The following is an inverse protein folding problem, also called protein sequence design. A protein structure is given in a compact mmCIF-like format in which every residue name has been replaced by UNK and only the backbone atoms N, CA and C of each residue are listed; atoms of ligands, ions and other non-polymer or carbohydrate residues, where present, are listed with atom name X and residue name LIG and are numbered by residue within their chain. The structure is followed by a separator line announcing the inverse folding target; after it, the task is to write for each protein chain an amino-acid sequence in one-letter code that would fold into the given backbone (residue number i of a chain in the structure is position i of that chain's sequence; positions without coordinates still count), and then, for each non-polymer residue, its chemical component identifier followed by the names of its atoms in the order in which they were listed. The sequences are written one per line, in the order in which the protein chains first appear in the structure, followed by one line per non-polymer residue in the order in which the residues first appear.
data_IF_795865460820
#
_entry.id   IF_795865460820
#
_cell.length_a   1.000
_cell.length_b   1.000
_cell.length_c   1.000
_cell.angle_alpha   90.00
_cell.angle_beta   90.00
_cell.angle_gamma   90.00
#
_symmetry.space_group_name_H-M   'P 1'
#
loop_
_entity.id
_entity.type
_entity.pdbx_description
1 polymer ?
#
# COMPACT_ATOMS: atom_id res chain seq x y z
N UNK A 1 -10.98 9.11 9.47
CA UNK A 1 -11.34 8.25 9.88
C UNK A 1 -10.96 6.46 9.42
N UNK A 2 -12.03 6.30 8.69
CA UNK A 2 -11.80 5.39 7.66
C UNK A 2 -11.13 4.76 7.05
N UNK A 3 -10.04 6.12 6.13
CA UNK A 3 -8.85 5.22 6.04
C UNK A 3 -8.26 4.62 7.10
N UNK A 4 -7.69 5.33 7.89
CA UNK A 4 -7.09 4.80 9.48
C UNK A 4 -7.48 3.62 9.99
N UNK A 5 -8.62 3.00 10.04
CA UNK A 5 -9.79 2.02 10.42
C UNK A 5 -8.63 0.95 9.53
N UNK A 6 -9.16 1.16 8.30
CA UNK A 6 -9.00 -0.06 7.12
C UNK A 6 -7.14 -0.11 7.63
N UNK A 7 -6.32 1.22 7.29
CA UNK A 7 -4.80 0.53 7.54
C UNK A 7 -4.70 0.01 8.89
N UNK A 8 -5.19 -0.06 9.81
CA UNK A 8 -5.21 -0.58 11.30
C UNK A 8 -5.58 -1.80 11.08
N UNK A 9 -6.85 -2.08 10.48
CA UNK A 9 -7.49 -3.72 10.14
C UNK A 9 -6.05 -4.29 9.59
N UNK A 10 -5.35 -3.65 8.83
CA UNK A 10 -4.25 -4.23 7.82
C UNK A 10 -3.19 -4.58 8.55
N UNK A 11 -2.27 -3.52 9.42
CA UNK A 11 -1.60 -3.55 9.77
C UNK A 11 -1.15 -4.63 10.83
N UNK A 12 -0.16 -5.52 10.62
CA UNK A 12 0.46 -6.79 11.25
C UNK A 12 1.60 -6.53 12.01
N UNK A 13 2.14 -5.41 11.56
CA UNK A 13 3.45 -5.28 11.38
C UNK A 13 3.96 -3.95 12.59
N UNK A 14 2.47 -3.48 13.12
CA UNK A 14 2.72 -1.84 13.51
C UNK A 14 3.63 -1.04 13.18
N UNK A 15 3.60 -0.87 11.99
CA UNK A 15 4.15 0.29 11.10
C UNK A 15 3.40 1.89 11.34
N UNK A 16 2.23 1.76 11.45
CA UNK A 16 0.89 2.93 12.07
C UNK A 16 1.79 3.03 12.80
N UNK A 17 1.80 2.38 14.19
CA UNK A 17 2.18 2.56 15.86
C UNK A 17 3.29 3.19 16.29
N UNK A 18 4.37 3.18 14.85
CA UNK A 18 6.02 3.18 15.26
C UNK A 18 5.94 4.47 14.73
N UNK A 19 5.02 5.32 14.25
CA UNK A 19 5.34 7.03 13.45
C UNK A 19 4.76 8.09 14.40
N UNK A 20 6.05 8.90 14.39
CA UNK A 20 5.49 10.05 15.82
C UNK A 20 4.28 10.38 15.51
N UNK A 21 3.67 11.11 14.19
CA UNK A 21 2.64 11.61 14.14
C UNK A 21 1.27 10.56 14.48
N UNK A 22 1.53 9.60 13.88
CA UNK A 22 0.26 8.82 14.30
C UNK A 22 0.04 7.89 15.58
N UNK A 23 1.23 7.41 16.29
CA UNK A 23 1.63 6.34 17.27
C UNK A 23 0.69 6.37 18.54
N UNK A 24 0.39 8.16 18.93
CA UNK A 24 -0.31 8.09 20.13
C UNK A 24 -1.57 8.13 19.85
N UNK A 25 -2.43 8.07 18.60
CA UNK A 25 -3.42 7.69 18.22
C UNK A 25 -4.08 6.14 17.98
N UNK A 26 -3.04 5.37 17.07
CA UNK A 26 -2.88 4.21 16.99
C UNK A 26 -2.96 3.76 18.22
N UNK A 27 -2.05 4.08 19.54
CA UNK A 27 -2.40 3.26 20.20
C UNK A 27 -4.20 3.40 21.33
N UNK A 28 -4.04 4.36 21.35
CA UNK A 28 -5.53 4.17 21.43
C UNK A 28 -6.51 3.77 21.21
N UNK A 29 -6.39 3.89 19.50
CA UNK A 29 -7.65 3.46 19.02
C UNK A 29 -7.05 2.21 18.61
N UNK A 30 -5.89 1.33 18.29
CA UNK A 30 -5.90 -0.49 18.42
C UNK A 30 -4.69 -0.51 19.59
N UNK A 31 -4.83 -0.81 20.89
CA UNK A 31 -4.25 -1.40 21.64
C UNK A 31 -3.61 -2.71 21.90
N UNK A 32 -2.73 -3.43 21.97
CA UNK A 32 -2.33 -4.51 21.73
C UNK A 32 -3.16 -5.66 21.99
N UNK A 33 -3.84 -5.54 23.22
CA UNK A 33 -5.02 -6.44 23.24
C UNK A 33 -6.15 -6.48 21.57
N UNK A 34 -6.68 -5.31 21.69
CA UNK A 34 -7.34 -5.04 20.45
C UNK A 34 -6.91 -5.72 19.12
N UNK A 35 -5.62 -5.29 18.75
CA UNK A 35 -4.98 -6.00 17.77
C UNK A 35 -4.66 -7.67 17.66
N UNK A 36 -4.71 -7.89 19.17
CA UNK A 36 -4.60 -9.29 19.14
C UNK A 36 -5.55 -10.07 18.64
N UNK A 37 -6.90 -9.66 19.00
CA UNK A 37 -8.50 -10.22 18.93
C UNK A 37 -8.83 -9.23 17.31
N UNK A 38 -8.48 -8.96 16.80
CA UNK A 38 -8.87 -7.97 15.57
C UNK A 38 -8.21 -9.25 14.44
N UNK A 39 -6.88 -9.76 14.51
CA UNK A 39 -6.46 -10.42 13.92
C UNK A 39 -6.36 -11.89 14.20
N UNK A 40 -6.80 -12.45 14.66
CA UNK A 40 -7.78 -13.46 15.10
C UNK A 40 -9.18 -13.70 14.46
N UNK A 41 -9.95 -12.16 13.90
CA UNK A 41 -11.39 -12.56 14.05
C UNK A 41 -11.00 -12.10 12.21
N UNK A 42 -10.28 -11.13 11.68
CA UNK A 42 -10.08 -10.93 9.91
C UNK A 42 -10.05 -12.26 9.25
N UNK A 43 -10.66 -12.49 8.73
CA UNK A 43 -10.73 -13.49 7.37
C UNK A 43 -9.76 -12.59 6.54
N UNK A 44 -8.88 -13.51 5.74
CA UNK A 44 -7.32 -13.31 5.75
C UNK A 44 -7.73 -12.06 4.38
N UNK A 45 -7.99 -10.80 4.12
CA UNK A 45 -8.07 -10.45 2.94
C UNK A 45 -7.16 -9.76 1.74
N UNK A 46 -7.43 -10.35 0.94
CA UNK A 46 -6.72 -10.00 -0.36
C UNK A 46 -7.12 -9.04 -1.57
N UNK A 47 -6.25 -8.85 -2.01
CA UNK A 47 -6.09 -7.95 -3.14
C UNK A 47 -5.75 -9.11 -4.48
N UNK A 48 -6.41 -8.99 -5.85
CA UNK A 48 -5.68 -9.88 -6.45
C UNK A 48 -5.50 -11.39 -5.84
N UNK A 49 -5.96 -11.70 -5.28
CA UNK A 49 -5.50 -13.07 -4.64
C UNK A 49 -4.73 -13.05 -3.76
N UNK A 50 -4.43 -11.96 -3.41
CA UNK A 50 -2.91 -11.58 -2.62
C UNK A 50 -2.87 -10.99 -1.46
N UNK A 51 -2.84 -11.52 -0.54
CA UNK A 51 -3.55 -10.91 1.03
C UNK A 51 -1.41 -9.87 1.52
N UNK A 52 -0.85 -9.99 1.27
CA UNK A 52 0.70 -9.07 1.69
C UNK A 52 -0.02 -7.30 0.90
N UNK A 53 -0.80 -7.97 -0.56
CA UNK A 53 -0.89 -6.66 -1.33
C UNK A 53 -1.72 -5.86 -0.91
N UNK A 54 -3.33 -6.44 0.12
CA UNK A 54 -4.10 -5.73 0.88
C UNK A 54 -3.85 -4.99 1.98
N UNK A 55 -2.15 -5.39 2.29
CA UNK A 55 -1.50 -4.78 3.91
C UNK A 55 -0.79 -3.91 3.20
N UNK A 56 0.17 -3.72 2.07
CA UNK A 56 0.41 -2.58 1.39
C UNK A 56 -0.44 -1.63 0.24
N UNK A 57 -1.60 -1.94 0.24
CA UNK A 57 -2.98 -0.73 -0.09
C UNK A 57 -3.28 -0.12 0.92
N UNK A 58 -3.53 -0.98 2.12
CA UNK A 58 -4.41 -0.24 2.69
C UNK A 58 -3.82 0.82 4.17
N UNK A 59 -2.04 0.04 4.26
CA UNK A 59 -1.19 0.78 5.18
C UNK A 59 -0.81 1.88 4.23
N UNK A 60 -0.70 1.94 2.89
CA UNK A 60 -0.15 2.90 1.80
C UNK A 60 -1.22 4.30 1.87
N UNK A 61 -2.84 3.44 2.46
CA UNK A 61 -3.48 4.61 2.02
C UNK A 61 -3.70 4.82 3.58
N UNK A 62 -3.83 5.00 4.28
CA UNK A 62 -3.66 5.01 6.03
C UNK A 62 -2.50 6.02 5.83
N UNK A 63 -1.17 5.83 5.56
CA UNK A 63 -0.36 6.76 5.81
C UNK A 63 -0.33 7.86 4.84
N UNK A 64 -1.23 7.79 3.38
CA UNK A 64 -1.25 8.71 3.00
C UNK A 64 -2.56 9.98 3.77
N UNK A 65 -3.38 9.33 4.41
CA UNK A 65 -4.27 10.30 5.38
C UNK A 65 -3.69 10.85 6.71
N UNK A 66 -2.81 10.55 6.92
CA UNK A 66 -2.18 10.73 8.02
C UNK A 66 -0.74 12.01 7.76
N UNK A 67 0.10 11.30 6.94
CA UNK A 67 1.27 12.05 6.55
C UNK A 67 1.30 12.88 5.14
N UNK A 68 0.37 12.61 4.38
CA UNK A 68 0.30 13.02 3.30
C UNK A 68 0.73 11.73 1.74
N UNK A 69 0.55 12.34 0.61
CA UNK A 69 0.96 11.58 -0.11
C UNK A 69 2.71 11.01 -0.79
N UNK A 70 3.42 11.98 -0.77
CA UNK A 70 5.03 12.29 -0.89
C UNK A 70 4.92 10.71 0.34
N UNK A 71 5.12 11.54 1.20
CA UNK A 71 5.69 10.73 2.55
C UNK A 71 5.30 8.97 2.44
N UNK A 72 3.65 9.40 2.28
CA UNK A 72 3.46 8.01 2.46
C UNK A 72 4.26 6.86 0.92
N UNK A 73 4.10 7.58 -0.25
CA UNK A 73 5.36 7.04 -1.25
C UNK A 73 6.70 6.32 -0.90
N UNK A 74 7.46 7.73 -0.63
CA UNK A 74 8.46 7.44 0.27
C UNK A 74 8.68 6.40 0.95
N UNK A 75 8.00 6.13 1.90
CA UNK A 75 7.92 5.01 3.04
C UNK A 75 8.21 3.63 2.44
N UNK A 76 7.05 3.74 1.29
CA UNK A 76 6.33 2.74 0.42
C UNK A 76 7.76 1.95 -0.02
N UNK A 77 8.48 2.61 -0.45
CA UNK A 77 9.85 2.63 -1.85
C UNK A 77 10.91 2.73 -0.70
N UNK A 78 11.36 3.11 0.47
CA UNK A 78 11.97 2.61 2.00
C UNK A 78 12.01 0.99 2.15
N UNK A 79 10.69 0.69 2.29
CA UNK A 79 10.40 -0.82 2.85
C UNK A 79 10.70 -1.60 1.60
N UNK A 80 10.40 -1.45 0.77
CA UNK A 80 11.14 -2.14 -0.85
C UNK A 80 12.38 -2.80 -0.55
N UNK A 81 13.67 -0.88 -0.61
CA UNK A 81 14.69 -1.55 -0.69
C UNK A 81 15.54 -1.94 0.68
N UNK A 82 14.46 -2.17 1.64
CA UNK A 82 15.10 -2.79 3.16
C UNK A 82 15.04 -4.40 2.36
N UNK A 83 13.37 -4.67 1.97
CA UNK A 83 13.20 -5.92 1.74
C UNK A 83 14.15 -6.48 0.75
N UNK A 84 14.99 -5.72 -0.16
CA UNK A 84 15.78 -6.22 -1.13
C UNK A 84 17.29 -6.92 -0.56
N UNK A 85 17.35 -6.18 0.70
CA UNK A 85 18.25 -6.81 1.74
C UNK A 85 17.95 -7.82 2.83
N UNK A 86 16.61 -8.26 2.75
CA UNK A 86 15.73 -9.59 3.26
C UNK A 86 15.56 -10.57 2.27
N UNK A 87 15.14 -11.61 2.90
CA UNK A 87 14.47 -12.72 2.64
C UNK A 87 13.60 -12.62 0.91
N UNK A 88 12.59 -11.52 1.22
CA UNK A 88 11.23 -11.48 1.04
C UNK A 88 11.84 -10.66 -0.86
N UNK A 89 13.17 -9.83 -0.91
CA UNK A 89 13.52 -9.31 -2.28
C UNK A 89 12.41 -7.61 -2.30
N UNK A 90 13.03 -6.89 -3.22
CA UNK A 90 12.22 -5.92 -3.89
C UNK A 90 11.35 -6.20 -4.52
N UNK A 91 10.29 -5.83 -4.42
CA UNK A 91 9.11 -6.34 -5.23
C UNK A 91 8.27 -4.78 -6.11
N UNK A 92 8.15 -5.03 -7.34
CA UNK A 92 7.47 -4.29 -7.89
C UNK A 92 5.95 -4.10 -7.74
N UNK A 93 5.12 -5.52 -7.61
CA UNK A 93 4.20 -5.35 -6.80
C UNK A 93 3.30 -4.91 -5.87
N UNK A 94 4.05 -4.74 -4.90
CA UNK A 94 4.36 -3.95 -3.70
C UNK A 94 4.01 -2.76 -3.48
N UNK A 95 5.26 -2.02 -4.55
CA UNK A 95 5.21 -0.96 -5.23
C UNK A 95 4.34 -0.44 -5.57
N UNK A 96 3.46 -1.68 -6.71
CA UNK A 96 2.00 -1.41 -7.30
C UNK A 96 1.05 -0.92 -6.18
N UNK A 97 1.08 -1.97 -4.85
CA UNK A 97 -0.03 -1.98 -4.64
C UNK A 97 -0.10 -0.34 -3.63
N UNK A 98 1.21 -0.08 -2.99
CA UNK A 98 1.65 1.15 -2.29
C UNK A 98 1.09 2.10 -3.15
N UNK A 99 1.06 2.66 -4.19
CA UNK A 99 0.47 3.35 -5.42
C UNK A 99 -0.64 3.68 -5.62
N UNK A 100 -1.57 1.85 -5.97
CA UNK A 100 -2.72 1.90 -5.74
C UNK A 100 -3.51 2.43 -4.56
N UNK A 101 -3.15 1.93 -3.32
CA UNK A 101 -3.37 2.66 -1.88
C UNK A 101 -3.31 4.10 -2.06
N UNK A 102 -2.31 4.80 -2.65
CA UNK A 102 -2.47 6.40 -1.68
C UNK A 102 -3.12 6.95 -3.50
N UNK A 103 -3.73 6.40 -4.17
CA UNK A 103 -4.41 7.07 -5.23
C UNK A 103 -6.11 6.60 -4.40
N UNK A 104 -6.51 5.44 -4.09
CA UNK A 104 -7.85 5.15 -3.47
C UNK A 104 -7.69 5.93 -2.23
N UNK A 105 -6.41 6.62 -1.08
CA UNK A 105 -6.91 7.43 -0.16
C UNK A 105 -7.35 8.69 -0.91
N UNK A 106 -5.81 9.07 -1.77
CA UNK A 106 -6.23 10.70 -2.56
C UNK A 106 -7.99 11.09 -2.66
N UNK A 107 -8.56 9.82 -3.18
CA UNK A 107 -9.58 9.72 -4.42
C UNK A 107 -11.13 10.18 -3.03
N UNK A 108 -10.51 9.71 -1.61
CA UNK A 108 -11.54 9.52 -0.13
C UNK A 108 -11.16 10.61 0.30
N UNK A 109 -10.25 11.40 0.35
CA UNK A 109 -9.57 12.61 1.10
C UNK A 109 -10.49 13.86 -0.17
N UNK A 110 -10.49 13.90 -1.29
CA UNK A 110 -11.08 14.80 -1.95
C UNK A 110 -12.22 14.21 -2.37
N UNK A 111 -12.92 13.31 -1.46
CA UNK A 111 -14.58 13.31 -1.21
C UNK A 111 -14.65 12.51 -3.37
N UNK A 112 -14.01 12.49 -3.64
CA UNK A 112 -14.17 11.47 -5.30
C UNK A 112 -14.74 10.44 -5.22
N UNK A 113 -14.44 10.01 -3.83
CA UNK A 113 -15.24 8.45 -3.68
C UNK A 113 -15.38 8.95 -2.52
N UNK A 114 -16.90 8.28 -1.81
CA UNK A 114 -17.65 8.32 -0.77
C UNK A 114 -17.45 7.11 0.00
N UNK A 115 -17.25 6.69 1.11
CA UNK A 115 -17.28 5.50 2.07
C UNK A 115 -18.62 4.67 1.72
N UNK A 116 -19.48 4.86 1.45
CA UNK A 116 -20.80 4.51 0.69
C UNK A 116 -20.61 3.65 -0.54
N UNK A 117 -20.18 4.49 -1.26
CA UNK A 117 -19.85 4.12 -2.75
C UNK A 117 -18.40 2.72 -2.71
N UNK A 118 -18.05 2.79 -1.72
CA UNK A 118 -16.45 1.73 -1.56
C UNK A 118 -17.54 0.78 -1.10
N UNK A 119 -18.26 1.29 0.16
CA UNK A 119 -18.70 -0.23 1.20
C UNK A 119 -19.67 -1.21 -0.43
N UNK A 120 -20.46 -0.20 -1.03
CA UNK A 120 -21.63 -0.39 -2.16
C UNK A 120 -20.65 -1.51 -3.43
N UNK A 121 -19.55 -0.85 -3.92
CA UNK A 121 -18.72 -1.18 -4.85
C UNK A 121 -17.50 -1.80 -5.41
N UNK A 122 -17.29 -1.78 -3.79
CA UNK A 122 -15.51 -1.93 -3.88
C UNK A 122 -14.93 -3.67 -4.42
N UNK A 123 -14.56 -3.57 -5.59
CA UNK A 123 -13.86 -4.99 -6.08
C UNK A 123 -12.39 -4.71 -6.43
N UNK A 124 -11.75 -6.07 -6.53
CA UNK A 124 -10.02 -5.51 -6.37
C UNK A 124 -9.05 -5.21 -7.95
N UNK A 125 -10.32 -5.42 -8.66
CA UNK A 125 -10.24 -5.18 -10.02
C UNK A 125 -10.36 -4.20 -10.07
N UNK A 126 -10.95 -3.34 -9.46
CA UNK A 126 -11.25 -1.58 -9.72
C UNK A 126 -10.32 -0.66 -9.21
N UNK A 127 -9.92 -1.29 -8.08
CA UNK A 127 -9.05 -0.67 -7.26
C UNK A 127 -7.67 -0.88 -7.11
N UNK A 128 -7.11 -2.09 -7.66
CA UNK A 128 -5.63 -3.25 -7.84
C UNK A 128 -5.46 -3.15 -8.85
N UNK A 129 -3.90 -2.50 -9.73
CA UNK A 129 -3.56 -3.38 -11.07
C UNK A 129 -3.09 -4.14 -11.48
N UNK A 130 -3.33 -4.89 -12.63
CA UNK A 130 -2.78 -6.34 -12.73
C UNK A 130 -0.98 -6.05 -12.71
N UNK A 131 -0.41 -7.14 -12.01
CA UNK A 131 0.42 -7.29 -11.63
C UNK A 131 1.47 -8.04 -12.61
N UNK A 132 0.97 -8.59 -13.72
CA UNK A 132 1.43 -8.94 -14.74
C UNK A 132 2.70 -8.44 -15.30
N UNK A 133 3.71 -9.12 -15.12
CA UNK A 133 5.01 -9.06 -16.01
C UNK A 133 5.85 -7.70 -14.67
N UNK A 134 5.32 -7.72 -13.68
CA UNK A 134 6.20 -6.77 -12.38
C UNK A 134 7.23 -8.00 -12.26
N UNK A 135 8.63 -7.47 -11.92
CA UNK A 135 9.32 -7.89 -10.89
C UNK A 135 8.96 -8.26 -9.56
N UNK A 136 9.47 -9.04 -8.71
CA UNK A 136 9.19 -9.55 -7.76
C UNK A 136 10.65 -10.24 -7.06
N UNK A 137 10.90 -10.01 -5.57
CA UNK A 137 11.59 -11.40 -5.10
C UNK A 137 13.27 -10.83 -5.49
N UNK A 138 13.47 -9.39 -5.85
CA UNK A 138 15.26 -8.65 -6.28
C UNK A 138 15.90 -8.94 -5.21
N UNK A 139 17.11 -9.49 -5.51
CA UNK A 139 17.95 -9.02 -3.90
C UNK A 139 18.31 -7.78 -4.27
N UNK A 140 19.28 -7.25 -3.80
CA UNK A 140 20.10 -5.76 -3.36
C UNK A 140 20.63 -5.82 -4.85
N UNK A 141 21.35 -6.79 -4.80
CA UNK A 141 22.37 -7.09 -6.15
C UNK A 141 21.83 -6.81 -7.41
N UNK A 142 20.97 -7.92 -7.35
CA UNK A 142 19.66 -7.57 -8.84
C UNK A 142 19.45 -6.88 -8.97
N UNK A 143 18.51 -5.55 -7.83
CA UNK A 143 17.95 -4.64 -7.90
C UNK A 143 18.43 -3.36 -8.93
N UNK A 144 20.16 -3.58 -8.12
CA UNK A 144 21.04 -2.18 -8.29
C UNK A 144 21.66 -2.81 -9.67
N UNK A 145 22.09 -3.79 -10.12
CA UNK A 145 22.38 -4.35 -12.08
C UNK A 145 21.38 -4.25 -12.65
N UNK A 146 19.99 -4.38 -12.43
CA UNK A 146 18.88 -4.62 -13.60
C UNK A 146 18.23 -3.40 -13.35
N UNK A 147 17.95 -2.54 -12.56
CA UNK A 147 17.39 -0.90 -12.49
C UNK A 147 17.97 0.14 -11.55
N UNK A 148 19.38 -0.19 -11.19
CA UNK A 148 20.39 0.92 -11.01
C UNK A 148 20.03 1.70 -9.80
N UNK A 149 18.64 2.19 -9.06
CA UNK A 149 18.52 2.46 -8.12
C UNK A 149 17.29 3.42 -8.39
N UNK A 150 16.72 4.10 -7.28
CA UNK A 150 15.35 4.67 -6.85
C UNK A 150 15.44 6.13 -7.88
N UNK A 151 16.40 6.58 -8.44
CA UNK A 151 16.76 7.45 -9.30
C UNK A 151 17.18 7.62 -11.10
N UNK A 152 17.48 5.89 -11.29
CA UNK A 152 17.91 5.63 -12.25
C UNK A 152 16.39 5.19 -13.64
N UNK A 153 16.93 5.86 -15.14
CA UNK A 153 15.68 5.55 -15.75
C UNK A 153 15.09 4.60 -15.94
N UNK A 154 15.60 3.52 -15.62
CA UNK A 154 15.43 2.08 -15.53
C UNK A 154 14.05 1.93 -14.68
N UNK A 155 14.36 1.96 -13.54
CA UNK A 155 13.40 2.26 -12.18
C UNK A 155 11.94 3.22 -12.81
N UNK A 156 12.58 4.16 -13.10
CA UNK A 156 11.69 5.30 -13.25
C UNK A 156 10.24 4.83 -14.40
N UNK A 157 10.91 4.39 -15.41
CA UNK A 157 9.98 3.89 -16.73
C UNK A 157 9.13 2.96 -16.04
N UNK A 158 9.39 1.55 -14.99
CA UNK A 158 8.52 0.80 -14.24
C UNK A 158 7.85 1.80 -13.33
N UNK A 159 7.95 2.01 -12.61
CA UNK A 159 7.35 3.14 -11.47
C UNK A 159 6.23 4.05 -12.75
N UNK A 160 6.72 4.56 -14.02
CA UNK A 160 5.68 5.25 -14.51
C UNK A 160 4.65 4.02 -15.53
N UNK A 161 5.15 3.01 -15.78
CA UNK A 161 4.37 1.79 -16.03
C UNK A 161 2.96 1.60 -14.60
N UNK A 162 3.50 1.28 -13.59
CA UNK A 162 2.66 1.43 -12.73
C UNK A 162 1.72 2.68 -12.41
N UNK A 163 2.04 3.75 -12.37
CA UNK A 163 1.34 4.87 -12.48
C UNK A 163 0.15 4.60 -13.84
N UNK A 164 0.70 4.62 -14.53
CA UNK A 164 -0.28 4.36 -15.75
C UNK A 164 -1.50 3.25 -15.45
N UNK A 165 -0.67 1.66 -15.03
CA UNK A 165 -1.68 1.08 -14.68
C UNK A 165 -2.54 1.57 -13.76
N UNK A 166 -2.26 2.58 -12.61
CA UNK A 166 -3.16 2.73 -11.87
C UNK A 166 -4.22 3.84 -11.91
N UNK A 167 -3.87 4.92 -13.37
CA UNK A 167 -4.37 6.28 -13.62
C UNK A 167 -5.47 5.24 -14.21
N UNK A 168 -5.99 3.79 -14.37
CA UNK A 168 -7.09 3.17 -15.67
C UNK A 168 -7.65 2.79 -14.83
N UNK A 169 -7.74 2.45 -13.74
CA UNK A 169 -8.49 1.88 -12.66
C UNK A 169 -10.07 2.44 -12.95
N UNK A 170 -11.04 1.41 -12.92
CA UNK A 170 -12.04 1.81 -12.85
C UNK A 170 -12.33 2.38 -11.94
N UNK A 171 -12.28 1.72 -10.73
CA UNK A 171 -12.68 2.04 -8.93
C UNK A 171 -12.85 3.88 -9.09
N UNK A 172 -12.25 4.35 -10.25
CA UNK A 172 -11.91 5.93 -10.00
C UNK A 172 -13.18 6.73 -11.17
N UNK A 173 -13.74 5.62 -12.10
CA UNK A 173 -14.74 6.30 -12.82
C UNK A 173 -15.86 6.84 -12.47
N UNK A 174 -16.42 8.22 -12.11
CA UNK A 174 -17.83 8.49 -12.09
C UNK A 174 -17.98 9.40 -13.18
#
# INVERSE_FOLDING_TARGET
ALLLALGLAFDDTAVLRSLPELGDLVREADPPAAMAARLKNLDEPALRNRQDLAKHFFVSAALTAGLDARRAEAMGVAKELLDASRTSGFSFADLAADRAGIAFAKAMLTGKLTPIQVADQFSTEAFMPHLDGLPEGLTAQQFAQQYGGVSDPRYLKLVAEIDSRVAMLSGYDQ
#
